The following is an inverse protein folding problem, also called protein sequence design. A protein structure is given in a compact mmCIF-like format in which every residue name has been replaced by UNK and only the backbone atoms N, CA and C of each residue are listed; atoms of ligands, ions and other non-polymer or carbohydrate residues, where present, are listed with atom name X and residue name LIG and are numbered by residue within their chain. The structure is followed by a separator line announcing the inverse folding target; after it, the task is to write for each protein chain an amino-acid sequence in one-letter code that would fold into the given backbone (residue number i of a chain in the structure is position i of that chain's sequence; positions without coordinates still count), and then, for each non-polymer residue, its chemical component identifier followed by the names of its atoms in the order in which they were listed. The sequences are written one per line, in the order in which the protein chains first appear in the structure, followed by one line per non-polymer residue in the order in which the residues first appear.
data_IF_587801579016
#
_entry.id   IF_587801579016
#
_cell.length_a   1.000
_cell.length_b   1.000
_cell.length_c   1.000
_cell.angle_alpha   90.00
_cell.angle_beta   90.00
_cell.angle_gamma   90.00
#
_symmetry.space_group_name_H-M   'P 1'
#
loop_
_entity.id
_entity.type
_entity.pdbx_description
1 polymer ?
#
# COMPACT_ATOMS: atom_id res chain seq x y z
N UNK A 1 -0.30 25.63 35.72
CA UNK A 1 -2.01 25.75 35.90
C UNK A 1 -2.62 23.99 35.58
N UNK A 2 -2.79 23.47 36.50
CA UNK A 2 -3.20 21.92 36.50
C UNK A 2 -4.33 21.75 37.04
N UNK A 3 -5.83 22.52 36.10
CA UNK A 3 -7.13 22.55 36.34
C UNK A 3 -8.02 20.84 36.67
N UNK A 4 -8.02 20.78 37.68
CA UNK A 4 -8.59 19.23 37.82
C UNK A 4 -9.35 18.70 36.57
N UNK A 5 -9.34 17.03 36.34
CA UNK A 5 -10.31 16.94 35.28
C UNK A 5 -11.73 17.05 35.84
N UNK A 6 -12.40 17.80 35.05
CA UNK A 6 -13.77 18.47 35.96
C UNK A 6 -14.64 16.42 35.16
N UNK A 7 -15.29 15.73 36.27
CA UNK A 7 -15.58 14.70 35.99
C UNK A 7 -17.30 14.72 35.06
N UNK A 8 -17.86 15.75 35.49
CA UNK A 8 -18.91 15.86 34.90
C UNK A 8 -19.26 16.68 32.93
N UNK A 9 -17.94 17.09 33.22
CA UNK A 9 -17.21 17.47 31.68
C UNK A 9 -17.00 16.35 30.89
N UNK A 10 -16.16 15.42 31.40
CA UNK A 10 -16.15 13.95 30.93
C UNK A 10 -17.34 13.31 30.64
N UNK A 11 -17.70 12.82 31.74
CA UNK A 11 -19.26 12.21 31.42
C UNK A 11 -20.13 12.86 30.37
N UNK A 12 -20.16 14.00 29.99
CA UNK A 12 -20.69 14.65 29.44
C UNK A 12 -20.15 14.44 27.80
N UNK A 13 -19.27 15.00 27.36
CA UNK A 13 -18.11 14.75 25.97
C UNK A 13 -18.84 12.84 26.06
N UNK A 14 -18.40 12.20 27.18
CA UNK A 14 -18.50 10.54 26.81
C UNK A 14 -19.96 10.06 26.35
N UNK A 15 -20.92 10.99 26.83
CA UNK A 15 -22.23 10.51 26.36
C UNK A 15 -22.46 11.26 24.86
N UNK A 16 -22.25 12.45 24.85
CA UNK A 16 -22.04 12.65 23.05
C UNK A 16 -21.56 11.83 22.33
N UNK A 17 -20.52 11.59 22.39
CA UNK A 17 -19.56 10.65 21.68
C UNK A 17 -20.41 9.25 21.50
N UNK A 18 -21.15 8.34 22.34
CA UNK A 18 -22.16 7.47 22.98
C UNK A 18 -22.66 7.35 21.73
N UNK A 19 -23.59 9.01 21.63
CA UNK A 19 -24.73 9.04 20.90
C UNK A 19 -24.40 9.30 19.57
N UNK A 20 -23.44 10.11 19.16
CA UNK A 20 -22.83 10.12 17.72
C UNK A 20 -22.65 8.41 17.60
N UNK A 21 -21.94 8.00 17.93
CA UNK A 21 -21.32 6.38 17.54
C UNK A 21 -23.51 6.19 17.20
N UNK A 22 -24.08 6.17 17.83
CA UNK A 22 -25.44 5.05 18.04
C UNK A 22 -26.21 5.60 16.58
N UNK A 23 -25.41 7.24 16.55
CA UNK A 23 -26.26 7.64 15.31
C UNK A 23 -25.99 7.38 14.00
N UNK A 24 -24.61 7.08 13.94
CA UNK A 24 -23.75 6.91 12.68
C UNK A 24 -23.94 5.44 12.49
N UNK A 25 -24.40 4.50 13.39
CA UNK A 25 -24.69 2.86 13.24
C UNK A 25 -26.17 2.76 12.77
N UNK A 26 -27.10 3.95 13.01
CA UNK A 26 -28.64 3.91 12.83
C UNK A 26 -28.85 4.54 11.09
N UNK A 27 -27.86 5.26 10.75
CA UNK A 27 -27.85 5.64 9.52
C UNK A 27 -27.26 4.38 8.64
N UNK A 28 -26.08 4.13 9.09
CA UNK A 28 -25.82 2.82 8.46
C UNK A 28 -26.47 1.20 8.16
N UNK A 29 -27.37 1.51 8.95
CA UNK A 29 -28.60 0.33 9.45
C UNK A 29 -29.95 0.85 8.55
N UNK A 30 -30.15 1.93 8.29
CA UNK A 30 -30.66 2.18 7.47
C UNK A 30 -29.97 2.21 6.11
N UNK A 31 -29.24 2.75 5.76
CA UNK A 31 -28.76 2.61 4.35
C UNK A 31 -28.60 1.08 3.92
N UNK A 32 -28.36 0.26 4.94
CA UNK A 32 -28.52 -1.51 4.43
C UNK A 32 -29.67 -1.87 4.37
N UNK A 33 -30.88 -1.33 5.30
CA UNK A 33 -32.16 -2.10 4.85
C UNK A 33 -32.77 -1.29 3.93
N UNK A 34 -32.76 0.29 3.40
CA UNK A 34 -33.07 0.99 2.35
C UNK A 34 -31.99 0.17 1.17
N UNK A 35 -30.88 -0.38 0.73
CA UNK A 35 -30.38 -1.13 -0.15
C UNK A 35 -30.92 -2.50 -0.29
N UNK A 36 -31.81 -3.38 0.84
CA UNK A 36 -32.20 -4.71 0.43
C UNK A 36 -33.46 -4.20 -0.26
N UNK A 37 -34.26 -3.03 -0.32
CA UNK A 37 -35.74 -2.73 -0.42
C UNK A 37 -35.78 -2.23 -1.87
N UNK A 38 -34.79 -1.23 -2.27
CA UNK A 38 -34.30 -0.81 -3.22
C UNK A 38 -33.52 -1.21 -4.78
N UNK A 39 -33.87 -2.78 -5.15
CA UNK A 39 -33.61 -3.18 -6.06
C UNK A 39 -34.57 -3.16 -7.64
N UNK A 40 -34.22 -2.02 -7.55
CA UNK A 40 -34.47 -1.13 -8.64
C UNK A 40 -33.12 -0.58 -9.19
N UNK A 41 -33.11 -1.81 -10.83
CA UNK A 41 -32.30 -0.88 -11.71
C UNK A 41 -31.61 0.29 -11.66
N UNK A 42 -30.18 0.24 -10.96
CA UNK A 42 -29.37 1.46 -10.83
C UNK A 42 -28.14 0.76 -12.37
N UNK A 43 -28.39 1.29 -13.58
CA UNK A 43 -26.99 1.28 -14.53
C UNK A 43 -25.75 1.13 -13.35
N UNK A 44 -25.09 -0.06 -13.34
CA UNK A 44 -23.50 -0.29 -13.38
C UNK A 44 -22.81 0.62 -12.26
N UNK A 45 -23.30 0.88 -11.18
CA UNK A 45 -21.91 1.58 -10.22
C UNK A 45 -20.45 0.00 -10.01
N UNK A 46 -21.06 -1.33 -9.99
CA UNK A 46 -19.85 -2.19 -9.76
C UNK A 46 -19.22 -2.17 -11.51
N UNK A 47 -19.18 -1.45 -12.45
CA UNK A 47 -17.96 -1.52 -13.46
C UNK A 47 -17.17 -0.38 -13.66
N UNK A 48 -17.62 0.61 -13.21
CA UNK A 48 -16.54 1.53 -12.72
C UNK A 48 -15.56 1.59 -11.55
N UNK A 49 -15.68 0.59 -10.50
CA UNK A 49 -14.95 -0.08 -9.20
C UNK A 49 -14.14 -0.89 -10.47
N UNK A 50 -14.52 -1.41 -10.88
CA UNK A 50 -13.93 -2.66 -11.54
C UNK A 50 -12.43 -2.07 -12.54
N UNK A 51 -13.34 -1.52 -12.98
CA UNK A 51 -12.13 -0.66 -14.19
C UNK A 51 -11.44 0.15 -13.65
N UNK A 52 -12.24 1.08 -12.64
CA UNK A 52 -10.56 1.77 -12.04
C UNK A 52 -9.68 1.17 -11.29
N UNK A 53 -9.79 -0.29 -10.55
CA UNK A 53 -9.09 -1.32 -10.07
C UNK A 53 -8.52 -1.53 -11.00
N UNK A 54 -8.60 -1.81 -12.31
CA UNK A 54 -7.69 -2.64 -13.13
C UNK A 54 -6.97 -1.03 -13.70
N UNK A 55 -7.56 -0.29 -14.38
CA UNK A 55 -6.76 1.44 -14.73
C UNK A 55 -5.06 1.12 -13.46
N UNK A 56 -5.73 1.47 -12.08
CA UNK A 56 -4.62 1.34 -11.08
C UNK A 56 -3.56 0.44 -11.23
N UNK A 57 -3.78 -0.69 -11.44
CA UNK A 57 -3.34 -2.04 -11.41
C UNK A 57 -2.36 -2.18 -12.76
N UNK A 58 -2.85 -1.49 -13.68
CA UNK A 58 -2.03 -1.21 -15.05
C UNK A 58 -0.99 -0.33 -15.46
N UNK A 59 -1.34 0.80 -13.86
CA UNK A 59 -0.24 1.74 -13.90
C UNK A 59 0.34 1.35 -13.12
N UNK A 60 0.38 0.44 -11.89
CA UNK A 60 1.11 -0.81 -11.33
C UNK A 60 2.39 -1.12 -12.12
N UNK A 61 1.50 -2.33 -13.06
CA UNK A 61 2.52 -2.91 -13.73
C UNK A 61 3.56 -2.41 -14.61
N UNK A 62 2.89 -1.01 -14.85
CA UNK A 62 3.93 -0.22 -16.04
C UNK A 62 5.61 0.00 -14.85
N UNK A 63 4.54 0.69 -13.51
CA UNK A 63 5.94 1.13 -12.65
C UNK A 63 6.47 -0.03 -12.24
N UNK A 64 6.33 -1.30 -12.33
CA UNK A 64 7.00 -2.34 -11.66
C UNK A 64 7.79 -3.05 -12.88
N UNK A 65 7.48 -2.23 -13.94
CA UNK A 65 8.55 -2.87 -14.96
C UNK A 65 9.40 -2.05 -15.29
N UNK A 66 9.42 -0.63 -15.19
CA UNK A 66 10.23 0.44 -15.21
C UNK A 66 11.17 0.59 -13.86
N UNK A 67 10.95 -0.39 -12.80
CA UNK A 67 11.23 -0.45 -11.75
C UNK A 67 12.36 -2.29 -11.67
N UNK A 68 12.34 -2.84 -12.74
CA UNK A 68 13.22 -3.75 -13.05
C UNK A 68 12.10 -4.91 -12.31
N UNK A 69 10.99 -5.06 -11.59
CA UNK A 69 10.47 -5.76 -10.92
C UNK A 69 9.12 -6.84 -11.55
N UNK A 70 8.63 -6.36 -12.38
CA UNK A 70 7.67 -6.67 -12.99
C UNK A 70 7.59 -8.55 -13.18
N UNK A 71 8.80 -9.51 -13.35
CA UNK A 71 8.57 -10.99 -13.21
C UNK A 71 9.29 -11.30 -11.74
N UNK A 72 9.51 -10.85 -10.59
CA UNK A 72 10.06 -10.99 -9.47
C UNK A 72 8.45 -11.01 -8.38
N UNK A 73 8.50 -12.59 -7.30
CA UNK A 73 7.23 -13.19 -7.45
C UNK A 73 6.34 -12.22 -6.24
N UNK A 74 7.36 -11.05 -5.93
CA UNK A 74 6.51 -9.92 -4.67
C UNK A 74 5.99 -9.01 -5.80
N UNK A 75 5.61 -9.53 -6.94
CA UNK A 75 4.95 -8.23 -7.82
C UNK A 75 3.39 -8.41 -7.45
N UNK A 76 3.27 -9.66 -7.83
CA UNK A 76 1.90 -9.64 -7.39
C UNK A 76 1.09 -9.49 -6.13
N UNK A 77 1.96 -9.80 -4.88
CA UNK A 77 1.48 -9.13 -3.63
C UNK A 77 1.50 -7.15 -3.78
N UNK A 78 2.56 -6.68 -4.56
CA UNK A 78 2.31 -5.10 -4.54
C UNK A 78 1.36 -4.56 -5.00
N UNK A 79 0.83 -5.47 -6.28
CA UNK A 79 -0.33 -4.92 -7.40
C UNK A 79 -1.52 -5.41 -6.42
N UNK A 80 -1.34 -6.22 -5.60
CA UNK A 80 -2.57 -6.37 -4.92
C UNK A 80 -2.70 -5.32 -3.76
N UNK A 81 -1.78 -5.06 -3.04
CA UNK A 81 -1.31 -4.10 -2.25
C UNK A 81 -1.77 -2.54 -2.86
N UNK A 82 -1.43 -2.21 -3.97
CA UNK A 82 -2.25 -0.90 -4.95
C UNK A 82 -4.11 -0.84 -4.83
N UNK A 83 -4.67 -2.27 -5.47
CA UNK A 83 -5.87 -2.09 -5.56
C UNK A 83 -6.75 -2.10 -4.17
N UNK A 84 -6.10 -2.56 -2.79
CA UNK A 84 -6.24 -2.25 -1.03
C UNK A 84 -6.42 -0.86 -1.04
N UNK A 85 -5.05 -0.23 -1.09
CA UNK A 85 -5.15 1.08 -0.92
C UNK A 85 -5.97 1.77 -1.75
N UNK A 86 -6.26 1.54 -3.16
CA UNK A 86 -6.95 2.41 -3.86
C UNK A 86 -8.49 2.19 -3.47
N UNK A 87 -8.85 1.51 -2.66
CA UNK A 87 -10.25 0.86 -2.31
C UNK A 87 -10.19 1.50 -1.13
N UNK A 88 -9.26 1.46 -0.27
CA UNK A 88 -9.74 2.17 0.79
C UNK A 88 -9.34 3.37 0.91
N UNK A 89 -8.82 4.43 -0.01
CA UNK A 89 -8.65 5.79 0.06
C UNK A 89 -9.83 6.24 -0.65
N UNK A 90 -10.55 5.47 -1.45
CA UNK A 90 -11.96 5.50 -1.96
C UNK A 90 -13.00 6.06 -0.82
N UNK A 91 -12.82 4.79 0.46
CA UNK A 91 -13.98 4.86 1.57
C UNK A 91 -13.39 5.69 2.68
N UNK A 92 -11.98 6.15 2.82
CA UNK A 92 -11.61 7.07 3.79
C UNK A 92 -10.63 7.41 2.92
N UNK A 93 -10.58 8.95 2.46
CA UNK A 93 -9.26 9.78 2.30
C UNK A 93 -8.25 9.76 3.52
N UNK A 94 -6.98 9.56 3.15
CA UNK A 94 -5.77 8.88 3.96
C UNK A 94 -5.31 10.51 4.68
N UNK A 95 -6.78 11.00 4.87
CA UNK A 95 -6.54 12.31 5.79
C UNK A 95 -6.14 11.93 7.02
N UNK A 96 -5.97 10.88 7.72
CA UNK A 96 -5.72 10.40 8.92
C UNK A 96 -4.48 9.59 9.26
N UNK A 97 -3.54 9.53 7.73
CA UNK A 97 -2.09 9.07 7.62
C UNK A 97 -2.77 7.56 6.71
N UNK A 98 -1.29 7.25 6.11
CA UNK A 98 -1.11 6.12 5.09
C UNK A 98 -1.19 4.63 6.29
N UNK A 99 -1.98 3.89 5.76
CA UNK A 99 -2.16 2.79 6.39
C UNK A 99 -0.98 2.00 6.68
N UNK A 100 -0.95 1.26 8.15
CA UNK A 100 0.17 0.24 8.71
C UNK A 100 0.90 -0.76 7.55
N UNK A 101 1.65 -1.11 7.44
CA UNK A 101 2.02 -2.01 6.77
C UNK A 101 1.86 -3.72 7.02
N UNK A 102 1.49 -3.66 8.50
CA UNK A 102 1.27 -5.17 8.48
C UNK A 102 -0.42 -5.10 8.52
N UNK A 103 -1.06 -3.98 8.14
CA UNK A 103 -2.47 -4.05 8.30
C UNK A 103 -3.13 -4.00 6.92
N UNK A 104 -1.85 -3.52 5.69
CA UNK A 104 -1.84 -3.61 4.09
C UNK A 104 -1.59 -4.90 3.99
N UNK A 105 -0.68 -5.73 4.78
CA UNK A 105 -0.49 -7.31 4.20
C UNK A 105 -1.36 -8.05 4.63
N UNK A 106 -1.85 -8.15 5.96
CA UNK A 106 -3.30 -8.53 6.63
C UNK A 106 -4.36 -8.47 5.27
N UNK A 107 -4.78 -7.58 5.06
CA UNK A 107 -5.74 -7.33 4.25
C UNK A 107 -5.96 -8.06 2.69
N UNK A 108 -4.34 -7.92 2.57
CA UNK A 108 -4.40 -8.88 0.92
C UNK A 108 -4.30 -10.02 1.08
N UNK A 109 -3.31 -10.35 2.38
CA UNK A 109 -3.49 -11.78 2.92
C UNK A 109 -5.16 -12.63 2.89
N UNK A 110 -6.03 -11.84 3.59
CA UNK A 110 -7.23 -12.43 3.89
C UNK A 110 -8.40 -12.29 2.49
N UNK A 111 -8.02 -10.77 1.49
CA UNK A 111 -8.35 -11.19 0.34
C UNK A 111 -7.75 -12.54 -0.40
N UNK A 112 -6.57 -13.02 -0.38
CA UNK A 112 -6.31 -13.56 -1.12
C UNK A 112 -6.31 -15.34 -0.67
N UNK A 113 -6.68 -15.45 0.72
CA UNK A 113 -7.11 -16.49 1.12
C UNK A 113 -8.97 -16.38 1.28
N UNK A 114 -9.35 -17.66 0.81
CA UNK A 114 -10.80 -17.84 0.77
C UNK A 114 -11.38 -17.76 2.11
N UNK A 115 -12.63 -17.84 2.73
CA UNK A 115 -13.03 -17.52 4.27
C UNK A 115 -12.81 -19.09 4.84
N UNK A 116 -12.05 -20.26 4.45
CA UNK A 116 -11.94 -21.14 5.02
C UNK A 116 -10.41 -21.69 5.68
N UNK A 117 -9.41 -20.67 5.38
CA UNK A 117 -8.36 -20.76 6.16
C UNK A 117 -8.10 -20.10 7.53
N UNK A 118 -7.40 -21.13 8.45
CA UNK A 118 -7.06 -20.77 9.70
C UNK A 118 -6.05 -19.53 9.97
N UNK A 119 -6.31 -18.99 11.05
CA UNK A 119 -5.12 -18.20 11.38
C UNK A 119 -4.45 -18.19 11.90
N UNK A 120 -3.49 -19.54 11.77
CA UNK A 120 -2.53 -19.83 11.54
C UNK A 120 -1.79 -19.98 9.98
N UNK A 121 -2.77 -20.35 9.21
CA UNK A 121 -2.34 -20.17 7.57
C UNK A 121 -2.36 -18.69 6.94
N UNK A 122 -3.23 -17.85 7.46
CA UNK A 122 -2.82 -16.37 7.75
C UNK A 122 -1.55 -15.56 7.84
N UNK A 123 -1.44 -15.89 9.01
CA UNK A 123 -0.03 -15.14 9.41
C UNK A 123 1.42 -16.15 8.75
N UNK A 124 0.78 -17.34 8.26
CA UNK A 124 2.23 -18.22 7.50
C UNK A 124 2.09 -17.12 6.23
N UNK A 125 0.90 -16.97 5.41
CA UNK A 125 1.15 -16.13 4.00
C UNK A 125 1.75 -14.76 4.48
N UNK A 126 0.71 -14.33 5.38
CA UNK A 126 1.19 -12.54 5.57
C UNK A 126 2.90 -12.78 5.74
N UNK A 127 3.45 -13.57 6.81
CA UNK A 127 5.34 -13.50 6.60
C UNK A 127 5.63 -13.32 5.03
N UNK A 128 5.30 -14.86 4.75
CA UNK A 128 5.63 -15.45 3.08
C UNK A 128 5.38 -13.96 2.38
N UNK A 129 4.33 -13.31 2.18
CA UNK A 129 4.09 -12.38 0.99
C UNK A 129 5.07 -11.14 1.79
N UNK A 130 5.35 -10.81 2.86
CA UNK A 130 6.12 -9.77 3.67
C UNK A 130 7.85 -10.26 2.84
N UNK A 131 7.96 -11.32 2.99
CA UNK A 131 9.85 -11.43 2.66
C UNK A 131 9.71 -11.51 1.05
N UNK A 132 8.24 -11.96 0.36
CA UNK A 132 8.21 -11.94 -1.25
C UNK A 132 8.57 -10.07 -1.67
N UNK A 133 7.50 -9.38 -1.05
CA UNK A 133 7.77 -7.98 -1.60
C UNK A 133 9.24 -7.55 -0.88
N UNK A 134 9.35 -7.76 0.43
CA UNK A 134 11.00 -6.96 0.54
C UNK A 134 12.11 -7.79 -0.40
N UNK A 135 12.36 -9.23 -1.03
CA UNK A 135 13.08 -9.55 -2.14
C UNK A 135 12.59 -8.58 -3.05
N UNK A 136 11.56 -8.26 -4.10
CA UNK A 136 11.41 -7.63 -5.04
C UNK A 136 11.92 -6.35 -4.86
N UNK A 137 11.40 -5.61 -4.00
CA UNK A 137 12.26 -4.10 -3.73
C UNK A 137 13.71 -4.29 -3.46
N UNK A 138 14.10 -5.02 -2.78
CA UNK A 138 15.65 -5.43 -3.05
C UNK A 138 16.22 -5.48 -4.22
N UNK A 139 15.60 -6.32 -5.10
CA UNK A 139 15.77 -6.35 -6.65
C UNK A 139 15.37 -5.33 -7.64
N UNK A 140 14.56 -4.35 -7.30
CA UNK A 140 14.43 -2.97 -7.80
C UNK A 140 15.61 -2.18 -7.51
N UNK A 141 16.34 -2.06 -6.07
CA UNK A 141 17.32 -1.22 -5.63
C UNK A 141 18.56 -1.95 -6.71
N UNK A 142 18.59 -3.18 -6.76
CA UNK A 142 19.77 -3.23 -7.77
C UNK A 142 19.95 -3.31 -9.01
N UNK A 143 18.25 -3.39 -9.61
CA UNK A 143 18.32 -3.02 -10.67
C UNK A 143 18.73 -1.80 -11.64
N UNK A 144 17.93 -0.63 -10.49
CA UNK A 144 18.71 1.22 -10.31
C UNK A 144 19.81 1.25 -10.06
N UNK A 145 20.91 0.29 -9.13
CA UNK A 145 21.95 0.39 -8.86
C UNK A 145 22.58 0.21 -10.10
N UNK A 146 22.75 -0.73 -10.87
CA UNK A 146 22.95 -1.14 -12.44
C UNK A 146 22.66 -0.32 -13.32
N UNK A 147 21.70 0.54 -13.52
CA UNK A 147 21.86 1.57 -14.26
C UNK A 147 22.31 2.72 -13.96
N UNK A 148 22.42 2.89 -12.84
CA UNK A 148 23.53 4.01 -12.22
C UNK A 148 24.68 4.09 -12.60
N UNK A 149 25.30 3.01 -12.10
CA UNK A 149 26.46 2.32 -12.73
C UNK A 149 26.94 2.62 -13.82
N UNK A 150 26.02 2.32 -14.87
CA UNK A 150 26.39 2.32 -16.40
C UNK A 150 26.20 3.33 -16.94
N UNK A 151 24.84 4.66 -16.75
CA UNK A 151 24.90 5.88 -16.90
C UNK A 151 23.91 6.25 -15.94
N UNK A 152 24.61 7.54 -14.93
CA UNK A 152 23.71 7.96 -14.37
C UNK A 152 22.84 9.23 -14.48
N UNK A 153 23.13 9.72 -16.41
CA UNK A 153 22.00 9.97 -17.00
C UNK A 153 21.25 9.40 -17.42
N UNK A 154 20.91 8.09 -17.05
CA UNK A 154 19.68 7.22 -17.75
C UNK A 154 18.28 7.53 -16.83
N UNK A 155 17.44 7.99 -17.89
CA UNK A 155 16.21 8.50 -17.84
C UNK A 155 15.67 7.69 -16.53
N UNK A 156 15.51 6.40 -16.47
CA UNK A 156 14.74 5.70 -15.30
C UNK A 156 15.32 5.91 -14.24
N UNK A 157 16.91 5.83 -13.84
CA UNK A 157 17.52 5.63 -12.87
C UNK A 157 17.08 7.36 -11.83
N UNK A 158 17.40 8.66 -13.27
CA UNK A 158 17.02 9.69 -12.17
C UNK A 158 15.89 10.05 -11.85
N UNK A 159 14.66 9.17 -12.91
CA UNK A 159 13.47 9.60 -12.44
C UNK A 159 12.96 8.82 -11.31
N UNK A 160 13.37 7.61 -11.23
CA UNK A 160 13.13 6.33 -9.92
C UNK A 160 13.79 6.43 -9.02
N UNK A 161 14.80 6.23 -9.02
CA UNK A 161 16.38 6.40 -7.61
C UNK A 161 15.95 7.19 -6.60
N UNK A 162 15.44 8.74 -6.81
CA UNK A 162 15.40 9.13 -5.46
C UNK A 162 14.28 9.44 -5.52
N UNK A 163 12.84 8.88 -6.19
CA UNK A 163 11.63 8.88 -5.54
C UNK A 163 11.69 7.59 -4.42
N UNK A 164 11.91 6.03 -5.07
CA UNK A 164 11.49 4.96 -3.78
C UNK A 164 13.20 4.91 -3.00
N UNK A 165 13.78 5.21 -2.90
CA UNK A 165 14.83 4.95 -2.35
C UNK A 165 16.04 6.42 -1.67
N UNK A 166 16.34 6.26 -0.41
CA UNK A 166 17.26 7.20 -0.11
C UNK A 166 18.42 7.14 -1.16
N UNK A 167 19.33 8.32 -1.56
CA UNK A 167 20.48 8.10 -2.00
C UNK A 167 21.66 7.63 -1.35
N UNK A 168 21.87 7.71 0.01
CA UNK A 168 22.42 6.78 0.72
C UNK A 168 22.68 5.36 0.06
N UNK A 169 21.41 4.80 0.57
CA UNK A 169 21.20 3.67 -0.01
C UNK A 169 21.65 3.35 -1.33
N UNK A 170 21.14 3.87 -2.50
CA UNK A 170 21.53 3.66 -4.16
C UNK A 170 23.15 3.65 -4.16
N UNK A 171 23.58 4.74 -3.36
CA UNK A 171 25.58 4.79 -3.50
C UNK A 171 25.85 3.66 -3.01
N UNK A 172 25.31 3.31 -1.61
CA UNK A 172 25.61 2.00 -1.14
C UNK A 172 25.72 1.22 -1.74
N UNK A 173 24.74 0.61 -2.37
CA UNK A 173 24.53 -0.46 -3.51
C UNK A 173 25.59 -0.71 -4.44
N UNK A 174 25.66 0.68 -5.27
CA UNK A 174 26.53 0.84 -6.50
C UNK A 174 27.77 0.65 -5.68
N UNK A 175 28.49 0.78 -4.94
CA UNK A 175 29.45 0.99 -4.37
C UNK A 175 29.82 -0.60 -4.10
N UNK A 176 29.17 -1.23 -3.12
CA UNK A 176 29.10 -2.65 -3.27
C UNK A 176 28.76 -3.51 -4.34
N UNK A 177 28.20 -3.48 -5.36
CA UNK A 177 28.61 -3.82 -6.62
C UNK A 177 29.41 -3.82 -7.35
N UNK A 178 30.81 -2.54 -7.12
CA UNK A 178 31.67 -2.54 -8.26
C UNK A 178 32.68 -3.06 -7.29
N UNK A 179 33.11 -3.61 -6.06
CA UNK A 179 33.68 -3.92 -5.15
C UNK A 179 33.88 -5.69 -5.36
N UNK A 180 33.23 -6.02 -6.02
CA UNK A 180 32.99 -7.51 -6.14
C UNK A 180 33.07 -8.25 -4.55
N UNK A 181 32.55 -7.63 -3.35
CA UNK A 181 32.81 -7.88 -2.12
C UNK A 181 30.91 -8.90 -1.88
N UNK A 182 31.72 -10.00 -1.24
CA UNK A 182 30.16 -10.91 -1.90
C UNK A 182 29.45 -10.17 -0.38
N UNK A 183 28.85 -9.34 -0.77
CA UNK A 183 27.35 -8.41 0.47
C UNK A 183 27.30 -8.99 1.90
N UNK A 184 28.63 -8.37 2.19
CA UNK A 184 29.36 -8.57 3.71
C UNK A 184 28.16 -8.09 4.58
N UNK A 185 27.27 -9.02 5.12
CA UNK A 185 26.72 -8.95 6.03
C UNK A 185 25.84 -8.05 6.52
N UNK A 186 26.12 -6.23 6.07
CA UNK A 186 25.29 -5.20 6.56
C UNK A 186 23.92 -4.68 5.46
N UNK A 187 23.25 -6.27 5.72
CA UNK A 187 21.92 -6.03 4.71
C UNK A 187 21.45 -4.96 4.54
N UNK A 188 21.39 -4.00 3.36
CA UNK A 188 20.49 -2.62 3.30
C UNK A 188 19.31 -2.73 3.91
N UNK A 189 19.50 -1.62 4.85
CA UNK A 189 17.76 -1.77 5.32
C UNK A 189 16.94 -0.80 4.18
N UNK A 190 15.98 -0.99 3.73
CA UNK A 190 15.10 -0.89 2.82
C UNK A 190 13.62 -0.35 3.74
N UNK A 191 13.38 0.58 3.55
CA UNK A 191 12.32 1.03 3.82
C UNK A 191 11.11 0.61 3.12
N UNK A 192 10.32 -0.85 3.75
CA UNK A 192 9.33 -0.97 2.73
C UNK A 192 7.79 -0.39 2.63
N UNK A 193 7.49 0.74 3.64
CA UNK A 193 6.44 1.56 3.99
C UNK A 193 6.42 2.34 2.56
N UNK A 194 7.68 2.94 2.93
CA UNK A 194 8.09 4.29 1.76
C UNK A 194 7.90 3.95 0.66
N UNK A 195 8.37 2.85 0.04
CA UNK A 195 8.53 2.11 -1.17
C UNK A 195 6.94 1.96 -1.69
N UNK A 196 6.28 1.05 -1.00
CA UNK A 196 5.16 1.03 -1.12
C UNK A 196 3.93 2.35 -1.45
N UNK A 197 4.35 3.32 -0.16
CA UNK A 197 3.94 4.71 -0.31
C UNK A 197 3.93 5.24 -1.80
N UNK A 198 5.22 5.37 -2.29
CA UNK A 198 5.61 6.16 -3.48
C UNK A 198 5.04 5.66 -4.48
N UNK A 199 5.44 4.04 -4.52
CA UNK A 199 4.25 3.21 -5.66
C UNK A 199 2.86 3.22 -5.96
N UNK A 200 2.45 3.63 -4.29
CA UNK A 200 1.08 3.81 -4.84
C UNK A 200 0.73 5.32 -5.28
N UNK A 201 1.09 6.45 -4.73
CA UNK A 201 0.56 7.57 -4.83
C UNK A 201 1.34 7.46 -6.55
N UNK A 202 2.59 6.95 -7.05
CA UNK A 202 3.32 7.23 -8.60
C UNK A 202 1.82 6.38 -9.60
N UNK A 203 1.55 5.28 -9.21
CA UNK A 203 0.60 4.54 -10.27
C UNK A 203 -1.25 5.21 -10.08
N UNK A 204 -1.25 5.56 -8.68
CA UNK A 204 -2.41 6.87 -9.18
C UNK A 204 -2.20 8.02 -9.52
N UNK A 205 -0.93 8.95 -9.84
CA UNK A 205 -0.60 10.29 -10.95
C UNK A 205 -0.75 9.74 -12.20
N UNK A 206 -0.14 8.69 -12.70
CA UNK A 206 -0.18 7.86 -14.18
C UNK A 206 -1.91 7.55 -14.54
N UNK A 207 -2.42 7.34 -13.24
CA UNK A 207 -3.72 6.97 -14.24
C UNK A 207 -4.98 7.84 -14.04
N UNK A 208 -4.15 9.58 -13.59
CA UNK A 208 -4.76 10.79 -13.78
C UNK A 208 -4.50 11.44 -14.91
N UNK A 209 -3.34 11.05 -15.66
CA UNK A 209 -3.02 11.50 -16.53
C UNK A 209 -3.14 11.11 -17.84
N UNK A 210 -3.86 9.82 -17.92
CA UNK A 210 -4.45 9.02 -18.88
C UNK A 210 -6.19 9.48 -19.33
#
# INVERSE_FOLDING_TARGET
ITKPLNKIEVISVVRKVMERIRLERSIYDIQKSLNNVFQWEKPQMRSETVQEGKKISDSGRFLLAELGIAGENGSKDLLSMLEYLYGQEKAQTFEFGFPALKDIFHQITLKKLDHIASDADIDKERKASEQRVRRAIYQSLNHLASLGLTDFSNPKFESYAPKFFDFTIVRKRMTEMTKDEIATSGHIRINTKKFIQVLYFEAKRLMEIE
#
